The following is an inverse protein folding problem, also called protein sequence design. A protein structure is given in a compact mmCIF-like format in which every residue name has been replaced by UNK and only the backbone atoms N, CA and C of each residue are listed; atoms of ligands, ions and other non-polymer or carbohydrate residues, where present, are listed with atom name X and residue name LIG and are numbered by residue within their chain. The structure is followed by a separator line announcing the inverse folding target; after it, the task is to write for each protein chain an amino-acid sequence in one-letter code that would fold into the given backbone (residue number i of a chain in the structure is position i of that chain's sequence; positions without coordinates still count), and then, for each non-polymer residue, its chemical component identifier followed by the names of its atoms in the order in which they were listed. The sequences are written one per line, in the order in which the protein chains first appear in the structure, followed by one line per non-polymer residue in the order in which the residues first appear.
data_IF_235164292732
#
_entry.id   IF_235164292732
#
_cell.length_a   1.000
_cell.length_b   1.000
_cell.length_c   1.000
_cell.angle_alpha   90.00
_cell.angle_beta   90.00
_cell.angle_gamma   90.00
#
_symmetry.space_group_name_H-M   'P 1'
#
loop_
_entity.id
_entity.type
_entity.pdbx_description
1 polymer ?
#
# COMPACT_ATOMS: atom_id res chain seq x y z
N UNK A 1 0.07 -27.20 -5.09
CA UNK A 1 0.59 -25.66 -5.13
C UNK A 1 -0.48 -24.86 -4.96
N UNK A 2 -0.22 -23.64 -3.62
CA UNK A 2 -1.55 -23.00 -3.80
C UNK A 2 -1.18 -22.10 -4.96
N UNK A 3 -2.57 -21.65 -5.52
CA UNK A 3 -2.95 -20.79 -6.35
C UNK A 3 -1.85 -19.29 -6.66
N UNK A 4 -1.89 -18.63 -5.52
CA UNK A 4 -0.90 -17.58 -4.82
C UNK A 4 0.82 -17.36 -5.10
N UNK A 5 0.99 -18.74 -5.36
CA UNK A 5 2.74 -19.36 -5.29
C UNK A 5 3.35 -19.52 -6.60
N UNK A 6 2.00 -19.56 -7.92
CA UNK A 6 2.62 -19.98 -9.02
C UNK A 6 3.60 -19.43 -9.51
N UNK A 7 3.19 -18.07 -9.35
CA UNK A 7 4.41 -17.17 -10.08
C UNK A 7 5.36 -16.98 -9.29
N UNK A 8 5.79 -17.02 -8.26
CA UNK A 8 6.46 -17.11 -7.47
C UNK A 8 7.87 -18.14 -7.49
N UNK A 9 6.98 -19.61 -7.85
CA UNK A 9 7.77 -21.14 -7.90
C UNK A 9 7.93 -20.57 -9.33
N UNK A 10 7.76 -19.73 -10.86
CA UNK A 10 8.81 -19.79 -12.10
C UNK A 10 9.77 -18.68 -11.69
N UNK A 11 9.79 -18.10 -11.11
CA UNK A 11 10.90 -17.06 -10.25
C UNK A 11 12.02 -17.38 -9.63
N UNK A 12 11.47 -18.61 -8.67
CA UNK A 12 13.08 -19.67 -7.62
C UNK A 12 13.29 -20.51 -9.15
N UNK A 13 12.37 -20.88 -9.61
CA UNK A 13 13.16 -22.02 -10.89
C UNK A 13 14.19 -21.39 -11.92
N UNK A 14 14.10 -20.12 -12.02
CA UNK A 14 15.12 -18.98 -12.93
C UNK A 14 15.94 -18.71 -12.02
N UNK A 15 16.45 -19.24 -10.56
CA UNK A 15 17.53 -19.04 -10.55
C UNK A 15 17.67 -18.23 -8.68
N UNK A 16 16.71 -17.62 -8.40
CA UNK A 16 16.50 -16.41 -7.53
C UNK A 16 16.31 -16.90 -6.63
N UNK A 17 16.71 -16.64 -5.11
CA UNK A 17 16.78 -17.31 -4.12
C UNK A 17 15.53 -16.25 -2.86
N UNK A 18 15.84 -15.26 -3.18
CA UNK A 18 14.81 -14.15 -1.89
C UNK A 18 14.55 -13.27 -2.77
N UNK A 19 12.88 -13.31 -3.22
CA UNK A 19 12.19 -12.19 -3.34
C UNK A 19 10.63 -11.56 -2.39
N UNK A 20 10.89 -10.16 -3.02
CA UNK A 20 9.95 -9.72 -2.19
C UNK A 20 8.62 -9.36 -2.99
N UNK A 21 7.33 -9.15 -2.20
CA UNK A 21 5.84 -8.30 -2.66
C UNK A 21 5.86 -7.21 -2.73
N UNK A 22 5.70 -5.85 -3.43
CA UNK A 22 5.61 -4.74 -3.07
C UNK A 22 4.22 -4.30 -3.27
N UNK A 23 3.33 -3.59 -2.79
CA UNK A 23 2.31 -2.95 -3.21
C UNK A 23 1.72 -1.71 -2.42
N UNK A 24 0.96 -0.85 -2.72
CA UNK A 24 0.66 0.49 -2.27
C UNK A 24 -0.85 0.71 -2.36
N UNK A 25 -1.34 1.50 -1.24
CA UNK A 25 -2.40 2.05 -1.43
C UNK A 25 -2.24 3.57 -0.45
N UNK A 26 -3.10 4.55 -1.74
CA UNK A 26 -3.54 5.91 -1.62
C UNK A 26 -3.40 6.36 -3.08
N UNK A 27 -3.01 5.83 -4.10
CA UNK A 27 -2.76 6.69 -5.40
C UNK A 27 -4.47 6.79 -6.08
N UNK A 28 -5.53 6.32 -5.46
CA UNK A 28 -6.64 6.82 -5.91
C UNK A 28 -7.39 8.23 -4.88
N UNK A 29 -6.87 7.95 -3.65
CA UNK A 29 -7.80 8.73 -2.96
C UNK A 29 -7.33 10.53 -3.53
N UNK A 30 -8.36 11.35 -2.91
CA UNK A 30 -7.63 12.98 -3.21
C UNK A 30 -6.86 13.49 -1.71
N UNK A 31 -6.73 12.89 -0.66
CA UNK A 31 -6.39 13.40 0.33
C UNK A 31 -5.75 12.41 0.97
N UNK A 32 -4.63 12.82 1.99
CA UNK A 32 -3.66 11.92 2.55
C UNK A 32 -2.51 11.06 1.45
N UNK A 33 -1.81 10.68 2.40
CA UNK A 33 -0.24 10.21 1.69
C UNK A 33 -0.36 8.93 0.87
N UNK A 34 0.76 8.55 0.50
CA UNK A 34 0.64 7.26 -0.41
C UNK A 34 1.75 6.53 0.91
N UNK A 35 1.05 4.99 1.15
CA UNK A 35 1.71 4.39 1.80
C UNK A 35 2.02 2.76 0.90
N UNK A 36 3.23 2.46 1.15
CA UNK A 36 3.57 1.30 0.33
C UNK A 36 4.48 0.41 1.57
N UNK A 37 3.88 -1.22 1.22
CA UNK A 37 4.89 -2.04 1.72
C UNK A 37 5.37 -3.27 1.32
N UNK A 38 6.59 -3.42 1.49
CA UNK A 38 7.36 -4.71 1.11
C UNK A 38 7.20 -5.74 2.18
N UNK A 39 7.41 -6.87 1.56
CA UNK A 39 7.09 -8.32 2.29
C UNK A 39 8.12 -9.17 1.45
N UNK A 40 8.54 -10.26 2.40
CA UNK A 40 9.50 -11.44 2.22
C UNK A 40 8.34 -13.04 2.91
N UNK A 41 7.99 -13.25 1.86
CA UNK A 41 7.32 -14.61 2.71
C UNK A 41 8.27 -15.82 3.07
N UNK A 42 8.16 -16.92 3.58
CA UNK A 42 8.78 -18.43 3.14
C UNK A 42 8.16 -18.90 2.31
N UNK A 43 9.12 -19.34 1.72
CA UNK A 43 8.74 -20.29 0.06
C UNK A 43 7.51 -21.06 0.50
N UNK A 44 6.06 -21.23 0.16
CA UNK A 44 5.36 -21.94 -0.38
C UNK A 44 4.58 -21.84 1.13
N UNK A 45 4.63 -21.06 1.86
CA UNK A 45 3.61 -21.00 3.13
C UNK A 45 2.25 -20.39 2.72
N UNK A 46 1.51 -20.96 3.19
CA UNK A 46 -0.07 -20.44 3.26
C UNK A 46 -0.51 -19.86 4.31
N UNK A 47 -1.38 -18.43 4.27
CA UNK A 47 -1.63 -17.88 5.11
C UNK A 47 -3.17 -17.40 5.08
N UNK A 48 -3.62 -18.46 5.78
CA UNK A 48 -5.48 -18.59 5.81
C UNK A 48 -5.95 -17.39 5.97
N UNK A 49 -7.04 -17.26 4.83
CA UNK A 49 -7.67 -15.99 4.23
C UNK A 49 -6.86 -14.92 3.53
N UNK A 50 -5.55 -15.28 3.43
CA UNK A 50 -4.66 -14.17 2.24
C UNK A 50 -5.31 -14.22 1.22
N UNK A 51 -5.69 -13.38 0.38
CA UNK A 51 -6.31 -12.94 -0.50
C UNK A 51 -6.32 -11.44 -1.61
N UNK A 52 -6.32 -11.04 -2.52
CA UNK A 52 -6.32 -10.09 -3.25
C UNK A 52 -7.19 -8.93 -1.92
N UNK A 53 -6.12 -7.80 -1.73
CA UNK A 53 -7.08 -7.21 -0.28
C UNK A 53 -7.86 -6.20 -0.68
N UNK A 54 -8.16 -6.10 -2.00
CA UNK A 54 -9.86 -5.32 -2.25
C UNK A 54 -10.87 -6.11 -2.28
N UNK A 55 -10.76 -7.50 -2.45
CA UNK A 55 -11.79 -8.41 -2.41
C UNK A 55 -11.86 -9.01 -0.67
N UNK A 56 -11.26 -8.47 0.47
CA UNK A 56 -11.12 -8.81 1.81
C UNK A 56 -12.28 -7.95 2.20
N UNK A 57 -12.76 -7.92 2.92
CA UNK A 57 -13.63 -6.90 4.13
C UNK A 57 -12.54 -6.03 4.74
N UNK A 58 -12.93 -4.54 5.18
CA UNK A 58 -11.93 -3.93 6.15
C UNK A 58 -11.74 -4.54 7.68
N UNK A 59 -12.91 -5.45 8.05
CA UNK A 59 -12.11 -6.39 9.10
C UNK A 59 -11.35 -7.81 8.86
N UNK A 60 -11.90 -8.25 7.40
CA UNK A 60 -10.51 -9.39 7.69
C UNK A 60 -9.43 -8.95 7.37
N UNK A 61 -9.48 -7.58 6.39
CA UNK A 61 -8.10 -7.38 6.44
C UNK A 61 -7.00 -6.67 7.86
N UNK A 62 -8.02 -6.79 8.30
CA UNK A 62 -7.51 -5.68 9.45
C UNK A 62 -6.84 -7.10 10.92
N UNK A 63 -7.55 -7.91 10.70
CA UNK A 63 -7.32 -9.43 10.91
C UNK A 63 -5.98 -10.09 10.22
N UNK A 64 -5.71 -9.78 9.38
CA UNK A 64 -4.04 -10.74 8.89
C UNK A 64 -3.12 -9.70 8.97
N UNK A 65 -3.43 -8.21 9.25
CA UNK A 65 -2.02 -7.57 9.52
C UNK A 65 -1.01 -8.01 10.57
N UNK A 66 -1.53 -8.80 11.65
CA UNK A 66 -0.46 -9.35 12.61
C UNK A 66 0.03 -10.01 12.03
N UNK A 67 -0.96 -11.41 11.28
CA UNK A 67 -0.45 -12.67 10.86
C UNK A 67 0.72 -12.77 9.86
N UNK A 68 0.33 -11.77 8.90
CA UNK A 68 1.20 -11.52 7.79
C UNK A 68 2.76 -11.08 8.39
N UNK A 69 2.71 -9.81 9.13
CA UNK A 69 3.67 -9.87 9.93
C UNK A 69 4.81 -10.65 10.85
N UNK A 70 4.10 -11.31 11.33
CA UNK A 70 4.79 -12.09 12.58
C UNK A 70 5.03 -13.67 11.35
N UNK A 71 4.49 -14.07 10.21
CA UNK A 71 4.75 -15.08 9.11
C UNK A 71 5.79 -14.46 8.47
N UNK A 72 6.18 -13.23 8.25
CA UNK A 72 6.78 -12.85 7.18
C UNK A 72 8.00 -13.02 7.45
N UNK A 73 9.60 -12.85 7.09
CA UNK A 73 10.99 -13.39 6.78
C UNK A 73 11.45 -11.71 7.29
N UNK A 74 10.75 -11.52 6.53
CA UNK A 74 11.20 -9.59 6.81
C UNK A 74 10.24 -8.55 5.72
N UNK A 75 9.86 -7.75 6.49
CA UNK A 75 8.89 -6.63 5.90
C UNK A 75 8.80 -5.02 6.45
N UNK A 76 8.56 -4.59 5.44
CA UNK A 76 8.71 -2.97 5.68
C UNK A 76 7.61 -2.12 4.93
N UNK A 77 6.88 -0.82 6.01
CA UNK A 77 6.21 -0.01 5.76
C UNK A 77 6.95 1.03 5.37
N UNK A 78 6.45 1.98 4.32
CA UNK A 78 7.10 3.35 4.61
C UNK A 78 5.86 4.63 3.56
N UNK A 79 5.79 5.45 3.91
CA UNK A 79 4.92 6.35 3.61
C UNK A 79 5.77 7.54 2.64
N UNK A 80 5.06 7.98 1.39
CA UNK A 80 5.50 9.17 0.90
C UNK A 80 4.17 10.48 1.57
N UNK A 81 4.52 11.25 1.78
CA UNK A 81 3.44 12.35 2.56
C UNK A 81 3.44 13.25 1.52
N UNK A 82 2.29 13.99 2.07
CA UNK A 82 1.67 15.23 1.17
C UNK A 82 2.59 16.04 -0.02
N UNK A 83 3.37 16.86 1.10
CA UNK A 83 4.20 17.79 0.10
C UNK A 83 5.39 16.78 -0.85
N UNK A 84 5.60 15.46 -0.04
CA UNK A 84 6.42 15.01 -1.39
C UNK A 84 5.53 14.26 -3.03
N UNK A 85 3.99 14.22 -2.29
CA UNK A 85 3.29 14.33 -3.61
C UNK A 85 3.10 15.32 -4.45
N UNK A 86 3.32 16.53 -4.44
CA UNK A 86 3.06 17.62 -4.37
C UNK A 86 4.66 18.03 -5.34
N UNK A 87 5.77 17.52 -4.78
CA UNK A 87 6.88 17.93 -5.66
C UNK A 87 7.09 16.99 -6.75
N UNK A 88 6.44 15.39 -6.14
CA UNK A 88 7.29 14.40 -7.40
C UNK A 88 5.90 13.88 -8.17
N UNK A 89 4.42 14.31 -8.11
CA UNK A 89 3.62 13.42 -8.80
C UNK A 89 3.40 12.35 -7.80
N UNK A 90 1.66 11.94 -8.28
CA UNK A 90 1.49 10.05 -7.39
C UNK A 90 2.05 9.35 -7.69
N UNK A 91 2.95 9.31 -9.23
CA UNK A 91 3.74 8.30 -9.61
C UNK A 91 5.02 7.97 -9.05
N UNK A 92 5.63 9.38 -8.85
CA UNK A 92 6.81 9.39 -8.40
C UNK A 92 6.66 9.11 -6.85
N UNK A 93 5.79 9.90 -5.89
CA UNK A 93 5.52 9.50 -4.44
C UNK A 93 5.66 7.95 -4.30
N UNK A 94 4.43 7.45 -5.33
CA UNK A 94 4.16 5.77 -4.79
C UNK A 94 5.76 5.27 -4.88
N UNK A 95 6.61 5.42 -6.12
CA UNK A 95 7.87 4.64 -6.23
C UNK A 95 8.66 5.22 -4.88
N UNK A 96 8.82 6.48 -4.50
CA UNK A 96 9.35 6.37 -3.31
C UNK A 96 8.79 6.17 -2.29
N UNK A 97 7.48 5.97 -2.07
CA UNK A 97 7.31 5.16 -0.62
C UNK A 97 7.91 3.31 -0.90
N UNK A 98 7.69 3.15 -2.02
CA UNK A 98 7.78 1.50 -2.03
C UNK A 98 9.60 1.10 -2.06
N UNK A 99 10.32 2.27 -2.43
CA UNK A 99 11.72 2.56 -2.41
C UNK A 99 12.15 2.03 -1.03
N UNK A 100 11.54 3.01 -0.30
CA UNK A 100 11.52 3.39 1.50
C UNK A 100 11.08 1.63 1.86
N UNK A 101 10.24 1.06 1.29
CA UNK A 101 9.59 -0.16 2.16
C UNK A 101 10.73 -1.67 1.88
N UNK A 102 10.89 -1.27 0.68
CA UNK A 102 12.13 -2.85 0.19
C UNK A 102 13.66 -2.52 1.30
N UNK A 103 13.63 -1.16 1.23
CA UNK A 103 14.93 -0.71 1.98
C UNK A 103 15.12 -0.82 3.33
N UNK A 104 13.86 -0.79 4.12
CA UNK A 104 13.61 -1.63 5.74
C UNK A 104 13.64 -3.40 5.32
N UNK A 105 14.17 -3.74 4.43
CA UNK A 105 13.72 -5.27 4.41
C UNK A 105 15.73 -5.93 4.75
N UNK A 106 15.45 -7.04 6.20
CA UNK A 106 16.71 -7.20 5.94
C UNK A 106 16.29 -9.12 6.51
N UNK A 107 17.31 -9.97 5.58
CA UNK A 107 17.93 -9.69 4.08
C UNK A 107 17.10 -9.09 3.33
N UNK A 108 17.82 -8.40 2.64
CA UNK A 108 17.71 -7.89 1.06
C UNK A 108 17.26 -8.41 0.14
N UNK A 109 16.00 -8.11 -0.71
CA UNK A 109 15.74 -9.23 -1.83
C UNK A 109 17.01 -9.33 -3.19
N UNK A 110 16.75 -10.47 -3.32
CA UNK A 110 17.60 -9.75 -4.59
C UNK A 110 16.32 -9.63 -6.12
N UNK A 111 15.19 -10.02 -5.93
CA UNK A 111 13.97 -9.24 -6.90
C UNK A 111 13.12 -8.97 -6.22
N UNK A 112 12.34 -7.53 -6.42
CA UNK A 112 10.82 -7.26 -6.25
C UNK A 112 10.23 -7.34 -7.41
N UNK A 113 8.98 -8.03 -6.36
CA UNK A 113 7.74 -7.93 -7.78
C UNK A 113 6.91 -6.82 -7.48
N UNK A 114 6.90 -5.99 -8.16
CA UNK A 114 5.77 -4.77 -7.61
C UNK A 114 4.32 -4.81 -8.67
N UNK A 115 3.22 -5.06 -7.80
CA UNK A 115 1.90 -4.75 -8.20
C UNK A 115 2.13 -3.45 -9.38
N UNK A 116 1.20 -3.88 -10.63
CA UNK A 116 0.80 -3.04 -11.67
C UNK A 116 1.54 -3.38 -12.88
N UNK A 117 2.16 -2.27 -13.54
CA UNK A 117 2.48 -2.24 -14.95
C UNK A 117 3.86 -1.55 -14.72
N UNK A 118 4.14 -0.68 -14.35
CA UNK A 118 5.92 0.29 -13.97
C UNK A 118 6.33 -0.03 -12.90
N UNK A 119 7.61 -0.03 -13.29
CA UNK A 119 8.41 0.21 -11.92
C UNK A 119 9.77 0.92 -12.36
N UNK A 120 9.71 1.71 -13.14
CA UNK A 120 11.03 2.95 -13.83
C UNK A 120 11.62 3.79 -12.53
N UNK A 121 10.89 3.73 -11.54
CA UNK A 121 11.47 4.60 -10.53
C UNK A 121 11.56 3.63 -9.20
N UNK A 122 11.94 2.49 -9.77
CA UNK A 122 12.32 1.61 -8.31
C UNK A 122 13.90 1.16 -8.94
N UNK A 123 14.51 1.73 -7.32
CA UNK A 123 15.92 1.34 -7.32
C UNK A 123 16.40 -0.20 -7.02
N UNK A 124 15.56 -0.78 -7.29
CA UNK A 124 16.32 -2.55 -6.81
C UNK A 124 15.59 -3.15 -8.18
N UNK A 125 16.33 -4.29 -8.86
CA UNK A 125 16.11 -5.38 -9.19
C UNK A 125 14.63 -5.71 -9.37
N UNK A 126 13.71 -4.90 -10.82
CA UNK A 126 12.10 -5.57 -10.23
C UNK A 126 11.52 -6.17 -11.43
N UNK A 127 10.77 -6.51 -11.24
CA UNK A 127 9.58 -6.58 -12.38
C UNK A 127 8.04 -6.74 -12.20
N UNK A 128 7.42 -6.40 -13.12
CA UNK A 128 6.17 -5.83 -12.83
C UNK A 128 5.04 -7.18 -13.18
N UNK A 129 3.91 -6.76 -11.85
CA UNK A 129 3.24 -8.09 -11.87
C UNK A 129 1.83 -7.57 -11.93
N UNK A 130 0.71 -7.08 -12.94
CA UNK A 130 -0.34 -6.51 -13.39
C UNK A 130 -1.27 -8.03 -12.34
N UNK A 131 -2.31 -7.07 -11.52
CA UNK A 131 -2.92 -7.80 -10.46
C UNK A 131 -1.79 -8.78 -10.03
N UNK A 132 -1.16 -8.23 -9.12
CA UNK A 132 -0.01 -8.74 -8.24
C UNK A 132 -0.35 -9.42 -7.27
N UNK A 133 -1.77 -8.65 -6.80
CA UNK A 133 -2.41 -9.10 -5.33
C UNK A 133 -3.20 -10.08 -5.17
N UNK A 134 -3.56 -10.54 -6.56
CA UNK A 134 -4.12 -11.93 -6.98
C UNK A 134 -3.28 -13.03 -7.15
N UNK A 135 -2.55 -12.94 -7.56
CA UNK A 135 -1.16 -13.60 -8.34
C UNK A 135 -0.12 -14.36 -7.71
N UNK A 136 0.51 -13.50 -6.44
CA UNK A 136 1.69 -13.49 -5.66
C UNK A 136 1.20 -13.27 -4.36
N UNK A 137 2.17 -14.31 -4.01
CA UNK A 137 1.44 -14.01 -2.25
C UNK A 137 2.22 -13.03 -1.18
N UNK A 138 3.29 -12.51 -2.02
CA UNK A 138 4.64 -11.82 -1.17
C UNK A 138 3.72 -10.38 -1.97
N UNK A 139 3.22 -10.40 -3.22
CA UNK A 139 2.22 -9.14 -2.99
C UNK A 139 1.03 -8.96 -2.26
N UNK A 140 0.62 -10.13 -2.28
CA UNK A 140 -1.29 -9.68 -1.64
C UNK A 140 -0.79 -9.58 0.13
N UNK A 141 0.61 -10.18 0.42
CA UNK A 141 0.74 -9.64 1.90
C UNK A 141 1.15 -8.40 1.99
N UNK A 142 2.06 -8.12 0.82
CA UNK A 142 2.13 -6.44 1.02
C UNK A 142 0.81 -5.74 0.95
N UNK A 143 0.37 -5.76 0.08
CA UNK A 143 -1.42 -4.97 -0.21
C UNK A 143 -1.77 -4.99 1.23
N UNK A 144 -2.27 -6.29 1.73
CA UNK A 144 -2.85 -6.09 3.10
C UNK A 144 -2.09 -5.19 4.27
N UNK A 145 -0.68 -4.86 4.06
CA UNK A 145 -0.25 -4.16 4.88
C UNK A 145 -0.22 -2.79 4.76
N UNK A 146 0.31 -2.26 3.50
CA UNK A 146 -0.33 -1.14 3.08
C UNK A 146 -1.15 -0.73 3.41
N UNK A 147 -2.42 -1.16 2.76
CA UNK A 147 -3.92 -0.97 2.78
C UNK A 147 -4.20 -0.54 4.23
N UNK A 148 -3.83 -1.54 5.23
CA UNK A 148 -4.14 -1.30 7.05
C UNK A 148 -3.69 -0.31 7.58
N UNK A 149 -2.63 0.04 7.07
CA UNK A 149 -1.77 0.92 7.44
C UNK A 149 -2.13 2.59 7.13
N UNK A 150 -2.18 2.33 5.51
CA UNK A 150 -3.12 3.50 5.40
C UNK A 150 -4.60 4.11 5.74
N UNK A 151 -4.95 3.07 6.05
CA UNK A 151 -6.74 3.22 6.73
C UNK A 151 -6.62 3.41 7.85
N UNK A 152 -5.22 2.86 8.57
CA UNK A 152 -5.24 3.61 10.36
C UNK A 152 -4.82 5.05 10.38
N UNK A 153 -3.93 5.38 9.66
CA UNK A 153 -3.48 7.01 9.36
C UNK A 153 -4.51 7.79 9.03
N UNK A 154 -5.31 7.56 8.27
CA UNK A 154 -6.65 8.14 7.70
C UNK A 154 -7.22 8.41 9.25
N UNK A 155 -7.91 7.15 9.74
CA UNK A 155 -8.50 7.23 10.86
C UNK A 155 -8.25 8.21 12.02
N UNK A 156 -6.54 8.44 12.26
CA UNK A 156 -6.05 9.41 13.16
C UNK A 156 -6.35 10.48 12.89
N UNK A 157 -6.30 10.98 11.40
CA UNK A 157 -6.72 11.89 10.26
C UNK A 157 -7.96 12.57 10.63
N UNK A 158 -9.29 11.61 10.70
CA UNK A 158 -10.24 11.96 10.77
C UNK A 158 -10.28 12.74 12.24
N UNK A 159 -9.94 12.17 13.47
CA UNK A 159 -9.62 12.38 14.57
C UNK A 159 -9.62 13.69 14.81
N UNK A 160 -8.03 14.45 14.18
CA UNK A 160 -7.95 15.47 13.95
C UNK A 160 -8.55 16.97 13.23
N UNK A 161 -9.06 16.29 11.94
CA UNK A 161 -9.93 17.31 11.39
C UNK A 161 -11.32 16.39 11.45
N UNK A 162 -11.94 16.51 11.55
CA UNK A 162 -13.57 15.81 11.94
C UNK A 162 -14.66 16.51 10.77
N UNK A 163 -14.13 17.63 10.44
CA UNK A 163 -14.81 18.44 9.54
C UNK A 163 -15.02 17.96 8.35
N UNK A 164 -13.45 16.96 7.50
CA UNK A 164 -13.91 16.28 6.43
C UNK A 164 -14.32 14.59 6.43
N UNK A 165 -14.36 14.45 7.72
CA UNK A 165 -15.20 12.67 7.36
C UNK A 165 -14.63 11.60 7.32
N UNK A 166 -13.31 11.91 7.14
CA UNK A 166 -12.07 10.82 7.10
C UNK A 166 -12.13 9.40 6.83
N UNK A 167 -13.03 8.84 8.47
CA UNK A 167 -13.26 7.74 9.01
C UNK A 167 -14.26 7.33 8.22
N UNK A 168 -15.01 7.78 6.78
CA UNK A 168 -15.96 7.19 6.00
C UNK A 168 -15.70 6.78 4.79
N UNK A 169 -15.02 7.78 4.02
CA UNK A 169 -14.40 7.14 2.92
C UNK A 169 -13.02 7.58 2.79
N UNK A 170 -12.04 7.48 3.68
CA UNK A 170 -10.48 7.45 3.63
C UNK A 170 -9.42 8.26 2.26
N UNK A 171 -10.52 9.34 2.53
CA UNK A 171 -9.79 10.42 1.64
C UNK A 171 -9.98 10.34 0.09
N UNK A 172 -10.94 9.54 -0.12
CA UNK A 172 -11.58 8.87 -1.27
C UNK A 172 -12.14 10.32 -2.16
N UNK A 173 -12.37 10.55 -3.07
CA UNK A 173 -13.58 11.80 -3.97
C UNK A 173 -15.13 10.78 -3.94
N UNK A 174 -15.49 11.02 -2.68
CA UNK A 174 -16.47 10.62 -2.38
C UNK A 174 -17.95 12.05 -2.50
N UNK A 175 -18.83 11.74 -2.59
CA UNK A 175 -19.79 13.36 -2.83
C UNK A 175 -19.80 14.25 -1.31
N UNK A 176 -19.87 13.30 -0.56
CA UNK A 176 -19.54 13.63 1.21
C UNK A 176 -18.07 14.40 1.47
N UNK A 177 -16.78 13.57 0.76
CA UNK A 177 -15.89 14.28 0.44
C UNK A 177 -15.45 15.92 0.17
N UNK A 178 -15.86 15.74 -1.44
CA UNK A 178 -16.12 16.96 -1.59
C UNK A 178 -17.19 18.00 -1.34
N UNK A 179 -18.36 17.81 -0.66
CA UNK A 179 -19.08 18.71 -0.07
C UNK A 179 -18.19 19.19 1.53
N UNK A 180 -17.61 18.41 2.20
CA UNK A 180 -16.72 18.77 3.14
C UNK A 180 -15.69 19.85 2.64
N UNK A 181 -14.83 19.58 1.71
CA UNK A 181 -14.22 20.45 1.38
C UNK A 181 -14.87 21.69 0.57
N UNK A 182 -16.04 21.98 -0.12
CA UNK A 182 -16.13 23.43 -0.46
C UNK A 182 -16.92 24.03 0.79
N UNK A 183 -17.62 23.30 1.95
CA UNK A 183 -18.12 24.04 3.21
C UNK A 183 -17.00 24.60 3.44
N UNK A 184 -15.63 23.90 3.63
CA UNK A 184 -14.44 24.64 4.78
C UNK A 184 -13.89 25.54 3.88
N UNK A 185 -13.99 25.25 2.90
CA UNK A 185 -13.33 26.71 1.65
C UNK A 185 -14.33 27.73 1.48
N UNK A 186 -15.52 28.15 1.80
CA UNK A 186 -16.46 28.56 1.91
C UNK A 186 -16.17 29.57 3.90
N UNK A 187 -16.14 28.66 4.38
CA UNK A 187 -15.69 29.17 5.62
C UNK A 187 -14.57 30.23 6.01
N UNK A 188 -14.00 29.43 5.42
CA UNK A 188 -12.47 30.22 5.17
C UNK A 188 -12.23 31.81 4.16
N UNK A 189 -13.59 31.97 3.42
CA UNK A 189 -13.94 33.55 2.80
C UNK A 189 -14.50 33.91 4.09
N UNK A 190 -15.73 33.87 4.44
CA UNK A 190 -16.42 34.18 5.56
C UNK A 190 -15.34 35.00 7.12
N UNK A 191 -14.39 34.07 7.10
CA UNK A 191 -13.40 34.38 8.24
C UNK A 191 -12.74 35.88 7.94
N UNK A 192 -12.41 36.21 6.46
CA UNK A 192 -11.67 37.23 5.92
C UNK A 192 -12.45 38.61 5.76
N UNK A 193 -14.12 38.95 6.40
CA UNK A 193 -14.40 39.74 5.93
C UNK A 193 -15.41 40.35 7.34
N UNK A 194 -14.27 40.01 8.63
CA UNK A 194 -14.70 40.70 9.59
C UNK A 194 -13.48 41.30 10.38
#
# INVERSE_FOLDING_TARGET
MPELWQLEEQIYAEGFRLICGVDEAGRGPLAGPVCAAAVILPRGLEIPGLDDSKKLTEKKREALFEPVKAAAISWGIAFAQVDEIEELNILGASFLAMNRAIEQLNPAPELALIDGNRNSGINFASRCVVKGDSRCADIAAASVLAKVTRDRYMLEMAELYPQYAFERHKGYGTKQHYEAVSYTHLRAHETLRH
#
